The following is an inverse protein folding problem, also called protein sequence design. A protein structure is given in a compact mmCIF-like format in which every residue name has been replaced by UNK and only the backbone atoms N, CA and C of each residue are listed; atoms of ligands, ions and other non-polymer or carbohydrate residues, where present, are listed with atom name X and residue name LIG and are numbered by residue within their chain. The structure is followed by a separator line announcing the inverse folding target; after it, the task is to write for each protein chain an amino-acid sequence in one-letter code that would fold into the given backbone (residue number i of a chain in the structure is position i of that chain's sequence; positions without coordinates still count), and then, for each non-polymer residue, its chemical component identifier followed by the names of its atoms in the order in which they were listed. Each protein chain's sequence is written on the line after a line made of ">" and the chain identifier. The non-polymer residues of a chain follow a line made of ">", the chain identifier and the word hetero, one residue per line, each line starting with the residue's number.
data_IF_471142093732
#
_entry.id   IF_471142093732
#
_cell.length_a   1.000
_cell.length_b   1.000
_cell.length_c   1.000
_cell.angle_alpha   90.00
_cell.angle_beta   90.00
_cell.angle_gamma   90.00
#
_symmetry.space_group_name_H-M   'P 1'
#
loop_
_entity.id
_entity.type
_entity.pdbx_description
1 polymer ?
#
# COMPACT_ATOMS: atom_id res chain seq x y z
N UNK A 1 3.54 13.44 21.53
CA UNK A 1 4.10 12.48 20.78
C UNK A 1 3.57 11.27 20.25
N UNK A 2 2.16 10.65 21.06
CA UNK A 2 1.34 9.83 20.81
C UNK A 2 0.76 10.25 19.10
N UNK A 3 0.39 11.84 19.11
CA UNK A 3 -0.48 12.05 18.16
C UNK A 3 -0.32 12.48 16.67
N UNK A 4 1.25 12.27 16.36
CA UNK A 4 1.69 11.96 15.33
C UNK A 4 2.02 10.70 14.66
N UNK A 5 2.49 9.79 16.02
CA UNK A 5 2.68 8.60 15.73
C UNK A 5 1.43 7.31 14.96
N UNK A 6 0.74 8.19 15.02
CA UNK A 6 -0.82 7.43 15.51
C UNK A 6 -1.48 8.13 13.88
N UNK A 7 -0.97 9.22 13.26
CA UNK A 7 -1.11 10.17 12.24
C UNK A 7 -0.25 9.48 11.07
N UNK A 8 0.98 9.12 11.35
CA UNK A 8 2.30 8.25 10.43
C UNK A 8 1.12 7.21 10.42
N UNK A 9 0.66 6.01 11.27
CA UNK A 9 0.24 4.70 10.94
C UNK A 9 -0.66 4.61 10.05
N UNK A 10 -1.87 5.89 10.13
CA UNK A 10 -2.70 5.87 9.35
C UNK A 10 -2.43 6.36 7.59
N UNK A 11 -1.61 7.63 8.13
CA UNK A 11 -0.77 7.67 6.33
C UNK A 11 -0.46 6.64 5.50
N UNK A 12 0.54 5.78 6.52
CA UNK A 12 0.86 4.15 6.11
C UNK A 12 -0.40 3.60 5.40
N UNK A 13 -1.63 3.98 5.61
CA UNK A 13 -2.42 2.56 5.51
C UNK A 13 -2.89 3.26 4.18
N UNK A 14 -3.39 4.31 4.30
CA UNK A 14 -3.97 5.36 3.35
C UNK A 14 -2.96 5.16 1.95
N UNK A 15 -1.55 5.47 2.37
CA UNK A 15 -0.52 4.95 0.91
C UNK A 15 -0.66 3.63 0.38
N UNK A 16 -0.46 2.68 1.21
CA UNK A 16 -1.15 1.53 0.56
C UNK A 16 -2.01 1.37 -0.39
N UNK A 17 -3.35 1.44 -0.06
CA UNK A 17 -4.87 1.69 -0.55
C UNK A 17 -4.57 2.71 -1.87
N UNK A 18 -4.34 3.91 -1.44
CA UNK A 18 -3.77 4.45 -2.87
C UNK A 18 -3.19 3.91 -4.27
N UNK A 19 -1.78 3.49 -3.79
CA UNK A 19 -1.26 2.47 -3.89
C UNK A 19 -2.25 1.50 -4.96
N UNK A 20 -2.95 0.72 -4.15
CA UNK A 20 -3.81 -0.25 -4.53
C UNK A 20 -4.66 -0.05 -5.41
N UNK A 21 -5.53 1.60 -5.39
CA UNK A 21 -6.58 1.97 -5.74
C UNK A 21 -6.03 2.45 -7.59
N UNK A 22 -4.67 2.74 -7.51
CA UNK A 22 -3.99 3.30 -9.02
C UNK A 22 -3.54 1.93 -9.84
N UNK A 23 -3.46 0.27 -9.15
CA UNK A 23 -3.51 -0.78 -10.03
C UNK A 23 -4.45 -1.60 -9.68
N UNK A 24 -5.57 -1.36 -9.20
CA UNK A 24 -6.68 -1.82 -8.97
C UNK A 24 -7.00 -3.30 -10.40
N UNK A 25 -6.65 -3.06 -11.13
CA UNK A 25 -7.09 -4.09 -12.05
C UNK A 25 -6.02 -5.21 -11.64
N UNK A 26 -4.66 -5.13 -11.64
CA UNK A 26 -3.58 -6.53 -11.35
C UNK A 26 -3.77 -6.68 -10.23
N UNK A 27 -4.50 -5.50 -9.21
CA UNK A 27 -4.58 -6.30 -7.39
C UNK A 27 -6.29 -7.09 -7.47
N UNK A 28 -7.26 -6.58 -8.31
CA UNK A 28 -8.01 -7.76 -8.35
C UNK A 28 -8.24 -9.22 -9.32
N UNK A 29 -7.14 -9.10 -9.90
CA UNK A 29 -6.78 -10.51 -10.72
C UNK A 29 -5.78 -10.97 -9.82
N UNK A 30 -4.64 -10.49 -9.06
CA UNK A 30 -4.02 -11.68 -7.90
C UNK A 30 -4.95 -11.98 -7.00
N UNK A 31 -5.91 -11.44 -6.48
CA UNK A 31 -6.47 -11.75 -5.05
C UNK A 31 -7.75 -13.07 -6.00
N UNK A 32 -7.92 -12.48 -6.78
CA UNK A 32 -9.24 -13.58 -7.67
C UNK A 32 -8.27 -15.39 -8.03
N UNK A 33 -6.97 -14.90 -8.40
CA UNK A 33 -5.98 -15.93 -8.83
C UNK A 33 -5.47 -16.60 -6.96
N UNK A 34 -5.54 -15.84 -6.10
CA UNK A 34 -5.15 -16.87 -4.92
C UNK A 34 -6.18 -17.73 -4.06
N UNK A 35 -5.81 -18.73 -4.08
CA UNK A 35 -6.77 -19.33 -3.12
C UNK A 35 -6.97 -19.37 -1.52
N UNK A 36 -6.12 -18.50 -1.14
CA UNK A 36 -6.69 -18.01 -0.01
C UNK A 36 -6.37 -16.42 0.13
N UNK A 37 -6.58 -15.66 1.43
CA UNK A 37 -6.29 -14.59 1.81
C UNK A 37 -4.41 -14.66 2.01
N UNK A 38 -4.18 -15.27 2.70
CA UNK A 38 -2.93 -15.92 3.42
C UNK A 38 -2.21 -15.45 2.01
N UNK A 39 -2.68 -16.11 0.68
CA UNK A 39 -1.69 -16.39 -0.71
C UNK A 39 -1.91 -14.95 -1.06
N UNK A 40 -3.08 -14.44 -1.17
CA UNK A 40 -3.17 -13.06 -1.36
C UNK A 40 -2.49 -12.53 -0.89
N UNK A 41 -1.87 -12.44 0.54
CA UNK A 41 -1.56 -10.95 0.92
C UNK A 41 -0.19 -11.27 0.32
N UNK A 42 0.77 -12.79 0.62
CA UNK A 42 2.02 -12.97 -0.22
C UNK A 42 2.35 -12.49 -1.18
N UNK A 43 1.83 -12.28 -2.14
CA UNK A 43 1.70 -12.12 -3.67
C UNK A 43 1.31 -10.42 -3.32
N UNK A 44 0.16 -9.74 -2.57
CA UNK A 44 0.35 -8.50 -2.36
C UNK A 44 2.25 -8.00 -2.46
N UNK A 45 2.33 -8.33 -1.43
CA UNK A 45 3.88 -8.17 -1.00
C UNK A 45 4.95 -8.11 -1.67
N UNK A 46 5.09 -9.27 -2.28
CA UNK A 46 5.65 -10.00 -3.23
C UNK A 46 6.74 -9.71 -4.64
N UNK A 47 5.93 -8.04 -5.10
CA UNK A 47 5.99 -7.06 -5.96
C UNK A 47 5.92 -5.98 -5.98
N UNK A 48 6.82 -5.17 -6.74
CA UNK A 48 6.51 -3.90 -6.83
C UNK A 48 5.32 -3.35 -8.04
N UNK A 49 5.08 -2.12 -7.54
CA UNK A 49 3.44 -1.74 -7.78
C UNK A 49 4.02 -0.26 -8.10
N UNK A 50 2.90 0.19 -9.16
CA UNK A 50 3.26 1.44 -9.84
C UNK A 50 2.49 2.39 -8.55
N UNK A 51 3.69 3.04 -8.15
CA UNK A 51 3.13 4.21 -6.84
C UNK A 51 2.07 5.02 -7.27
N UNK A 52 2.31 5.97 -8.40
CA UNK A 52 1.13 6.65 -9.08
C UNK A 52 1.12 7.98 -8.36
N UNK A 53 -0.25 8.19 -7.92
CA UNK A 53 -0.42 9.42 -6.99
C UNK A 53 0.60 9.94 -5.64
N UNK A 54 0.66 8.65 -5.21
CA UNK A 54 1.85 8.74 -4.08
C UNK A 54 3.41 9.34 -4.45
N UNK A 55 3.57 9.15 -5.92
CA UNK A 55 5.30 9.88 -5.70
C UNK A 55 5.38 10.92 -5.50
N UNK A 56 4.34 11.64 -6.60
CA UNK A 56 3.96 13.16 -6.16
C UNK A 56 3.83 13.60 -4.46
N UNK A 57 3.23 13.09 -3.71
CA UNK A 57 2.73 13.02 -2.70
C UNK A 57 3.65 12.95 -1.54
N UNK A 58 4.64 12.10 -1.83
CA UNK A 58 6.12 11.96 -0.98
C UNK A 58 7.14 13.32 -1.33
N UNK A 59 7.32 13.25 -2.41
CA UNK A 59 8.15 14.14 -3.04
C UNK A 59 7.78 15.60 -2.57
N UNK A 60 6.18 15.94 -2.63
CA UNK A 60 6.21 17.57 -1.80
C UNK A 60 6.37 17.16 -0.22
N UNK A 61 6.42 16.52 0.46
CA UNK A 61 6.95 15.82 1.75
C UNK A 61 7.86 16.00 2.27
N UNK A 62 8.60 16.19 1.00
CA UNK A 62 10.33 16.04 1.34
C UNK A 62 11.19 15.11 1.34
N UNK A 63 10.30 13.75 0.67
CA UNK A 63 11.09 12.17 0.91
C UNK A 63 10.76 11.67 2.12
N UNK A 64 9.86 12.29 2.73
CA UNK A 64 9.57 12.08 4.32
C UNK A 64 9.16 10.68 3.98
N UNK A 65 9.91 9.24 4.01
CA UNK A 65 9.16 8.05 3.99
C UNK A 65 8.17 7.96 5.19
N UNK A 66 6.97 8.15 4.81
CA UNK A 66 5.72 7.70 5.50
C UNK A 66 6.36 6.54 6.36
N UNK A 67 7.32 5.33 6.05
CA UNK A 67 7.98 4.61 7.05
C UNK A 67 7.89 4.64 8.68
N UNK A 68 6.45 4.32 8.91
CA UNK A 68 6.51 3.80 10.47
C UNK A 68 7.82 2.99 10.51
N UNK A 69 8.68 3.21 11.72
CA UNK A 69 9.68 2.33 12.52
C UNK A 69 9.17 0.92 11.92
N UNK A 70 10.10 -0.10 12.61
CA UNK A 70 10.36 -1.75 12.53
C UNK A 70 9.71 -2.10 11.10
N UNK A 71 9.13 -1.21 10.05
CA UNK A 71 9.07 -2.11 8.46
C UNK A 71 10.32 -2.97 8.06
N UNK A 72 9.81 -3.87 7.17
CA UNK A 72 10.80 -4.56 6.75
C UNK A 72 11.64 -4.03 5.87
N UNK A 73 13.13 -4.38 5.24
CA UNK A 73 13.92 -3.67 4.58
C UNK A 73 13.28 -4.11 3.16
N UNK A 74 13.05 -2.62 2.77
CA UNK A 74 12.42 -2.62 0.87
C UNK A 74 11.05 -2.02 0.93
N UNK A 75 10.27 -2.04 2.16
CA UNK A 75 8.72 -1.40 1.82
C UNK A 75 8.60 -0.01 1.59
N UNK A 76 7.78 0.30 0.59
CA UNK A 76 7.63 1.96 0.19
C UNK A 76 8.22 1.78 -1.06
N UNK A 77 8.37 3.16 -1.33
CA UNK A 77 8.66 3.81 -2.29
C UNK A 77 10.39 3.36 -2.42
N UNK A 78 10.25 2.67 -4.30
CA UNK A 78 12.19 2.51 -4.37
C UNK A 78 12.32 2.63 -5.83
N UNK A 79 13.59 2.59 -6.36
CA UNK A 79 13.58 3.02 -7.78
C UNK A 79 13.10 1.55 -8.38
N UNK A 80 12.30 0.71 -8.13
CA UNK A 80 12.21 -0.54 -8.65
C UNK A 80 10.18 -0.21 -8.64
N UNK A 81 9.51 0.67 -8.11
CA UNK A 81 8.45 0.60 -7.52
C UNK A 81 8.05 0.96 -6.52
N UNK A 82 6.99 0.48 -5.87
CA UNK A 82 6.31 0.40 -4.63
C UNK A 82 6.48 -1.17 -3.97
N UNK A 83 6.76 -1.24 -2.79
CA UNK A 83 6.56 -2.17 -2.00
C UNK A 83 5.47 -2.36 -1.20
N UNK A 84 4.25 -3.47 -1.06
CA UNK A 84 3.41 -2.70 -0.07
C UNK A 84 3.99 -3.98 1.57
N UNK A 85 4.10 -3.35 2.68
CA UNK A 85 3.96 -3.33 3.98
C UNK A 85 2.15 -4.77 3.89
N UNK A 86 2.96 -5.52 5.22
CA UNK A 86 1.82 -6.79 5.63
C UNK A 86 0.86 -5.79 6.00
N UNK A 87 0.68 -4.62 7.09
CA UNK A 87 -0.44 -4.05 7.10
C UNK A 87 -1.00 -3.55 6.17
N UNK A 88 -0.60 -3.16 4.70
CA UNK A 88 -0.94 -2.47 4.00
C UNK A 88 -1.65 -3.49 3.08
N UNK A 89 -1.48 -4.51 2.78
CA UNK A 89 -1.99 -6.03 2.12
C UNK A 89 -3.00 -6.36 2.90
N UNK A 90 -3.05 -6.55 4.30
CA UNK A 90 -3.37 -6.64 5.13
C UNK A 90 -5.43 -6.02 4.93
N UNK A 91 -4.80 -4.50 4.89
CA UNK A 91 -5.72 -3.64 4.86
C UNK A 91 -6.48 -3.12 3.25
N UNK A 92 -5.67 -3.81 1.98
CA UNK A 92 -6.13 -3.92 0.78
C UNK A 92 -7.59 -4.99 1.24
N UNK A 93 -7.11 -6.21 1.34
CA UNK A 93 -8.25 -7.17 1.36
C UNK A 93 -9.36 -7.47 2.56
N UNK A 94 -9.08 -6.27 3.35
CA UNK A 94 -10.56 -5.67 4.15
C UNK A 94 -11.22 -4.79 3.23
N UNK A 95 -10.80 -4.15 2.43
CA UNK A 95 -11.27 -3.18 1.48
C UNK A 95 -12.73 -3.40 0.86
N UNK A 96 -13.68 -2.57 1.17
CA UNK A 96 -14.96 -2.83 0.73
C UNK A 96 -14.96 -2.71 -0.49
N UNK A 97 -15.90 -3.16 -1.61
CA UNK A 97 -16.05 -2.85 -3.18
C UNK A 97 -16.56 -0.92 -3.01
N UNK A 98 -17.12 -0.64 -2.03
CA UNK A 98 -17.74 1.07 -2.32
C UNK A 98 -17.04 2.21 -2.49
N UNK A 99 -15.56 1.41 -1.95
CA UNK A 99 -14.24 2.36 -2.10
C UNK A 99 -13.67 2.16 -3.45
N UNK A 100 -14.49 1.69 -4.41
CA UNK A 100 -14.19 1.66 -6.04
C UNK A 100 -15.08 2.73 -6.48
N UNK A 101 -16.23 3.38 -6.48
CA UNK A 101 -17.08 3.99 -6.96
C UNK A 101 -16.14 5.43 -7.18
N UNK A 102 -16.89 6.72 -7.71
CA UNK A 102 -16.00 7.54 -8.46
C UNK A 102 -14.62 8.21 -8.41
N UNK A 103 -13.91 6.91 -9.20
CA UNK A 103 -12.45 6.88 -9.43
C UNK A 103 -12.78 7.88 -10.58
#
# INVERSE_FOLDING_TARGET
>A
MFELARARERAHILEGLAVALTNIEDVIALIRASASPAEARVGLMGRHWRPGVVTEMLERAGAVSTRAGALPEGSGISESGYRLSEAQAQAILEMRLHRLTGL
#
